data_IF_239174052615
#
_entry.id   IF_239174052615
#
_cell.length_a   1.000
_cell.length_b   1.000
_cell.length_c   1.000
_cell.angle_alpha   90.00
_cell.angle_beta   90.00
_cell.angle_gamma   90.00
#
_symmetry.space_group_name_H-M   'P 1'
#
loop_
_entity.id
_entity.type
_entity.pdbx_description
1 polymer ?
#
# COMPACT_ATOMS: atom_id res chain seq x y z
N UNK A 1 54.54 19.39 17.94
CA UNK A 1 53.57 19.27 16.24
C UNK A 1 52.87 18.13 15.77
N UNK A 2 53.37 17.45 16.34
CA UNK A 2 52.35 16.32 15.58
C UNK A 2 50.73 16.10 16.30
N UNK A 3 50.37 17.19 17.07
CA UNK A 3 48.78 16.47 17.68
C UNK A 3 47.89 17.64 17.03
N UNK A 4 48.10 18.62 16.46
CA UNK A 4 47.59 19.77 15.98
C UNK A 4 46.94 18.89 14.63
N UNK A 5 48.06 18.15 14.03
CA UNK A 5 47.77 17.86 12.93
C UNK A 5 46.68 17.08 12.54
N UNK A 6 46.47 15.99 13.80
CA UNK A 6 45.14 15.25 13.56
C UNK A 6 44.26 15.69 14.58
N UNK A 7 43.77 16.87 14.81
CA UNK A 7 42.52 17.45 15.68
C UNK A 7 41.80 18.18 14.00
N UNK A 8 42.72 19.03 13.39
CA UNK A 8 41.82 19.28 12.09
C UNK A 8 41.33 18.36 11.47
N UNK A 9 41.51 17.61 11.06
CA UNK A 9 40.76 16.40 10.18
C UNK A 9 39.31 15.97 11.14
N UNK A 10 39.76 15.73 12.45
CA UNK A 10 38.60 14.96 13.58
C UNK A 10 37.33 16.34 13.37
N UNK A 11 37.85 17.82 13.50
CA UNK A 11 36.68 18.49 13.67
C UNK A 11 36.23 18.82 12.42
N UNK A 12 36.70 18.70 11.44
CA UNK A 12 36.15 18.71 10.05
C UNK A 12 35.44 17.42 9.75
N UNK A 13 35.53 16.03 10.09
CA UNK A 13 34.53 15.02 10.15
C UNK A 13 33.46 15.29 11.15
N UNK A 14 33.39 15.68 11.98
CA UNK A 14 32.72 16.34 13.50
C UNK A 14 31.76 17.00 12.87
N UNK A 15 32.31 18.09 12.04
CA UNK A 15 31.61 18.86 11.71
C UNK A 15 30.82 18.84 10.07
N UNK A 16 31.14 18.12 10.03
CA UNK A 16 30.48 17.08 8.52
C UNK A 16 29.33 16.34 9.01
N UNK A 17 29.77 15.41 10.55
CA UNK A 17 28.61 14.97 11.05
C UNK A 17 27.96 15.36 11.60
N UNK A 18 28.00 16.58 12.21
CA UNK A 18 26.80 17.11 12.33
C UNK A 18 25.62 17.78 11.40
N UNK A 19 26.60 18.41 10.21
CA UNK A 19 25.82 18.84 9.41
C UNK A 19 24.82 18.37 8.41
N UNK A 20 25.53 16.71 8.62
CA UNK A 20 24.65 15.81 7.82
C UNK A 20 23.60 15.13 9.10
N UNK A 21 23.60 15.52 10.16
CA UNK A 21 22.66 15.05 11.16
C UNK A 21 21.63 16.25 11.13
N UNK A 22 22.02 17.57 10.90
CA UNK A 22 21.21 18.68 11.07
C UNK A 22 20.15 18.39 9.71
N UNK A 23 21.06 18.75 8.53
CA UNK A 23 20.44 17.90 7.35
C UNK A 23 19.43 17.05 7.39
N UNK A 24 19.82 15.98 7.67
CA UNK A 24 19.08 14.64 8.11
C UNK A 24 17.78 15.29 9.09
N UNK A 25 18.04 15.94 10.50
CA UNK A 25 16.65 16.24 10.65
C UNK A 25 16.09 17.37 10.26
N UNK A 26 16.59 18.51 9.44
CA UNK A 26 16.35 19.24 8.61
C UNK A 26 15.35 18.76 7.58
N UNK A 27 15.43 17.45 7.24
CA UNK A 27 14.63 16.90 5.87
C UNK A 27 13.23 16.54 6.68
N UNK A 28 12.80 17.53 6.45
CA UNK A 28 10.85 17.70 6.69
C UNK A 28 10.56 15.89 6.59
N UNK A 29 10.44 15.74 7.73
CA UNK A 29 9.11 14.33 8.07
C UNK A 29 7.89 15.64 8.23
N UNK A 30 7.57 15.62 6.80
CA UNK A 30 6.20 16.55 6.47
C UNK A 30 5.56 16.40 7.68
N UNK A 31 5.40 18.22 7.58
CA UNK A 31 4.40 18.71 8.80
C UNK A 31 3.46 17.66 9.13
N UNK A 32 3.37 16.67 10.02
CA UNK A 32 2.23 15.63 10.51
C UNK A 32 1.47 15.97 12.00
N UNK A 33 1.38 17.43 11.64
CA UNK A 33 0.54 17.80 12.86
C UNK A 33 -1.00 17.70 11.92
N UNK A 34 -1.88 17.47 13.46
CA UNK A 34 -3.17 16.92 12.73
C UNK A 34 -3.86 18.29 12.35
N UNK A 35 -4.45 17.83 10.91
CA UNK A 35 -5.20 19.23 10.52
C UNK A 35 -6.02 19.93 10.76
N UNK A 36 -5.60 21.32 11.28
CA UNK A 36 -7.17 21.57 12.02
C UNK A 36 -8.73 21.84 10.90
N UNK A 37 -8.46 20.92 9.55
CA UNK A 37 -9.48 21.48 8.74
C UNK A 37 -9.56 20.13 7.88
N UNK A 38 -10.35 18.94 7.76
CA UNK A 38 -10.49 18.09 6.52
C UNK A 38 -9.78 18.69 5.55
N UNK A 39 -8.99 18.53 4.49
CA UNK A 39 -9.01 18.91 3.62
C UNK A 39 -10.11 18.16 2.60
N UNK A 40 -10.57 18.99 1.48
CA UNK A 40 -11.70 18.20 0.22
C UNK A 40 -11.34 17.09 -0.34
N UNK A 41 -10.37 16.77 -0.27
CA UNK A 41 -10.45 15.23 -1.13
C UNK A 41 -10.21 14.28 0.18
N UNK A 42 -10.40 14.37 1.36
CA UNK A 42 -11.06 13.58 2.42
C UNK A 42 -12.02 13.78 3.06
N UNK A 43 -13.06 14.26 2.17
CA UNK A 43 -14.64 14.61 2.65
C UNK A 43 -15.44 13.23 2.18
N UNK A 44 -14.93 11.75 2.40
CA UNK A 44 -15.29 10.86 2.55
C UNK A 44 -17.19 10.52 2.61
N UNK A 45 -17.83 11.50 3.22
CA UNK A 45 -19.11 11.66 4.15
C UNK A 45 -20.02 10.60 3.12
N UNK A 46 -20.29 10.84 2.03
CA UNK A 46 -21.29 10.29 1.05
C UNK A 46 -20.72 8.48 1.51
N UNK A 47 -19.77 8.15 0.87
CA UNK A 47 -19.14 6.96 0.50
C UNK A 47 -19.25 6.45 1.92
N UNK A 48 -18.91 6.66 2.83
CA UNK A 48 -18.88 6.53 4.70
C UNK A 48 -20.42 6.54 5.14
N UNK A 49 -21.60 7.17 4.47
CA UNK A 49 -22.91 7.34 4.90
C UNK A 49 -23.11 6.19 4.44
N UNK A 50 -23.13 6.21 2.88
CA UNK A 50 -23.74 5.02 2.48
C UNK A 50 -23.28 3.45 2.69
N UNK A 51 -22.15 3.25 3.00
CA UNK A 51 -21.54 2.30 3.43
C UNK A 51 -22.18 1.70 4.92
N UNK A 52 -22.47 3.09 5.92
CA UNK A 52 -23.12 2.66 6.92
C UNK A 52 -24.64 2.01 7.02
N UNK A 53 -25.12 2.90 5.98
CA UNK A 53 -26.70 2.57 5.54
C UNK A 53 -26.80 1.22 5.33
N UNK A 54 -25.66 0.62 4.14
CA UNK A 54 -26.11 -0.51 3.53
C UNK A 54 -25.60 -1.87 4.79
N UNK A 55 -25.11 -1.74 5.41
CA UNK A 55 -24.82 -2.62 7.22
C UNK A 55 -25.84 -2.49 7.67
N UNK A 56 -26.55 -1.30 7.83
CA UNK A 56 -28.02 -1.21 9.02
C UNK A 56 -28.95 -1.83 8.62
N UNK A 57 -28.56 -1.87 6.63
CA UNK A 57 -30.05 -2.59 5.96
C UNK A 57 -29.74 -4.07 6.33
N UNK A 58 -28.74 -4.26 5.67
CA UNK A 58 -28.27 -5.86 5.95
C UNK A 58 -28.35 -6.38 7.64
N UNK A 59 -27.82 -5.87 8.77
CA UNK A 59 -28.40 -6.29 9.90
C UNK A 59 -29.72 -6.21 10.26
N UNK A 60 -30.75 -5.42 9.85
CA UNK A 60 -31.76 -5.62 10.39
C UNK A 60 -32.80 -6.41 9.35
N UNK A 61 -32.14 -7.19 8.30
CA UNK A 61 -32.87 -7.96 7.48
C UNK A 61 -32.40 -9.40 8.11
N UNK A 62 -30.96 -9.33 8.25
CA UNK A 62 -30.77 -10.81 8.87
C UNK A 62 -30.58 -10.99 10.93
N UNK A 63 -31.68 -9.81 11.02
CA UNK A 63 -31.85 -9.79 12.64
C UNK A 63 -30.68 -9.32 13.48
N UNK A 64 -29.42 -9.00 13.09
CA UNK A 64 -28.37 -9.00 13.60
C UNK A 64 -28.04 -7.52 14.21
N UNK A 65 -28.00 -7.65 15.69
CA UNK A 65 -27.85 -6.82 16.93
C UNK A 65 -26.39 -6.06 16.80
N UNK A 66 -25.91 -4.93 16.41
CA UNK A 66 -24.54 -4.40 16.05
C UNK A 66 -23.94 -4.30 17.66
N UNK A 67 -23.09 -4.39 17.73
CA UNK A 67 -22.25 -4.13 18.67
C UNK A 67 -21.98 -2.69 19.02
N UNK A 68 -21.90 -2.20 20.40
CA UNK A 68 -21.70 -0.97 20.57
C UNK A 68 -20.29 -0.19 20.24
N UNK A 69 -20.62 1.32 19.72
CA UNK A 69 -19.13 2.07 19.45
C UNK A 69 -18.30 1.87 20.06
N UNK A 70 -16.91 1.24 19.46
CA UNK A 70 -15.82 1.22 20.40
C UNK A 70 -15.40 2.97 20.45
N UNK A 71 -15.01 3.13 21.69
CA UNK A 71 -14.14 4.45 22.17
C UNK A 71 -13.01 4.95 21.54
N UNK A 72 -13.16 6.31 21.08
CA UNK A 72 -11.97 7.04 20.52
C UNK A 72 -10.79 6.73 20.15
N UNK A 73 -10.19 6.33 21.95
CA UNK A 73 -8.86 5.72 21.96
C UNK A 73 -8.87 4.29 21.34
N UNK A 74 -9.78 3.64 21.82
CA UNK A 74 -9.84 2.18 20.83
C UNK A 74 -9.88 2.47 19.21
N UNK A 75 -10.44 3.20 18.67
CA UNK A 75 -10.64 3.57 17.34
C UNK A 75 -9.01 3.98 16.57
N UNK A 76 -8.42 4.77 17.45
CA UNK A 76 -6.92 5.77 16.82
C UNK A 76 -6.00 4.31 17.47
N UNK A 77 -6.45 3.16 17.84
CA UNK A 77 -5.66 2.41 18.01
C UNK A 77 -5.17 1.30 17.04
N UNK A 78 -6.48 0.60 16.54
CA UNK A 78 -6.87 0.75 15.37
C UNK A 78 -6.57 0.95 14.09
N UNK A 79 -6.59 2.29 13.79
CA UNK A 79 -6.38 3.05 12.99
C UNK A 79 -4.69 3.24 12.92
N UNK A 80 -4.31 3.38 13.75
CA UNK A 80 -2.59 3.18 14.13
C UNK A 80 -1.91 1.71 13.58
N UNK A 81 -2.68 0.62 14.01
CA UNK A 81 -2.11 -0.59 13.75
C UNK A 81 -2.86 -1.36 12.31
N UNK A 82 -3.78 -0.74 11.65
CA UNK A 82 -4.19 -1.47 10.17
C UNK A 82 -3.70 -0.08 9.08
N UNK A 83 -3.24 0.92 9.94
CA UNK A 83 -2.41 1.78 8.39
C UNK A 83 -1.05 2.45 8.71
N UNK A 84 -0.46 2.10 9.94
CA UNK A 84 0.97 2.33 10.23
C UNK A 84 1.96 1.07 10.98
N UNK A 85 1.07 -0.24 11.15
CA UNK A 85 1.41 -1.34 11.66
C UNK A 85 2.22 -1.14 13.06
N UNK A 86 2.06 -0.44 13.82
CA UNK A 86 1.94 0.24 15.25
C UNK A 86 1.42 0.71 16.34
N UNK A 87 1.39 0.79 17.31
CA UNK A 87 0.51 1.47 17.95
C UNK A 87 0.61 2.69 18.02
N UNK A 88 -0.24 3.59 18.20
CA UNK A 88 0.26 5.05 18.67
C UNK A 88 1.37 5.04 19.78
N UNK A 89 2.17 6.45 19.08
CA UNK A 89 3.04 6.59 20.15
C UNK A 89 2.46 7.74 21.65
N UNK A 90 2.69 7.66 22.56
CA UNK A 90 2.42 8.20 23.89
C UNK A 90 2.74 9.57 23.22
N UNK A 91 3.38 10.27 22.50
CA UNK A 91 2.97 11.75 22.01
C UNK A 91 1.68 12.14 21.37
N UNK A 92 1.93 10.81 20.27
CA UNK A 92 0.68 10.79 19.48
C UNK A 92 -0.95 10.38 20.62
N UNK A 93 -1.09 9.88 21.03
CA UNK A 93 -2.09 9.52 22.72
C UNK A 93 -2.33 11.30 23.53
N UNK A 94 -1.47 11.64 23.66
CA UNK A 94 -1.34 13.12 24.15
C UNK A 94 -1.99 14.23 23.33
N UNK A 95 -1.27 13.95 21.96
CA UNK A 95 -2.33 15.07 21.36
C UNK A 95 -3.49 14.61 20.96
N UNK A 96 -3.76 13.57 20.68
CA UNK A 96 -5.22 12.87 20.22
C UNK A 96 -5.82 13.27 21.82
N UNK A 97 -5.61 13.06 22.73
CA UNK A 97 -6.26 13.62 24.12
C UNK A 97 -6.84 14.76 23.55
N UNK A 98 -5.58 15.92 23.51
CA UNK A 98 -6.12 17.39 23.57
C UNK A 98 -6.97 18.33 22.57
N UNK A 99 -6.88 16.81 21.62
CA UNK A 99 -8.17 17.62 20.31
C UNK A 99 -9.30 17.98 20.87
N UNK A 100 -9.72 18.88 20.88
CA UNK A 100 -11.44 18.96 21.24
C UNK A 100 -12.04 19.85 19.73
N UNK A 101 -11.33 19.70 18.67
CA UNK A 101 -11.84 19.73 17.51
C UNK A 101 -12.54 19.04 16.72
N UNK A 102 -13.65 19.70 15.87
CA UNK A 102 -14.58 19.09 15.16
C UNK A 102 -14.37 17.62 14.17
N UNK A 103 -15.13 16.56 14.18
CA UNK A 103 -13.92 15.74 13.24
C UNK A 103 -13.27 15.31 13.55
N UNK A 104 -12.78 14.98 14.64
CA UNK A 104 -11.45 14.67 15.56
C UNK A 104 -11.09 13.73 14.59
N UNK A 105 -11.69 12.31 14.53
CA UNK A 105 -11.69 11.21 14.09
C UNK A 105 -11.53 11.18 12.46
N UNK A 106 -11.88 11.92 11.92
CA UNK A 106 -11.53 12.08 10.23
C UNK A 106 -10.74 12.76 10.32
N UNK A 107 -10.08 13.71 10.91
CA UNK A 107 -8.81 14.51 10.43
C UNK A 107 -7.58 13.65 11.14
N UNK A 108 -7.96 12.91 12.05
CA UNK A 108 -6.92 11.65 12.00
C UNK A 108 -6.61 10.85 10.78
N UNK A 109 -7.52 10.59 10.48
CA UNK A 109 -7.34 9.68 9.68
C UNK A 109 -6.62 10.60 8.27
N UNK A 110 -7.03 11.59 8.48
CA UNK A 110 -6.40 12.64 7.69
C UNK A 110 -4.84 12.21 7.26
N UNK A 111 -4.33 12.82 9.02
CA UNK A 111 -2.92 12.95 9.68
C UNK A 111 -2.20 11.46 9.19
N UNK A 112 -2.84 10.33 9.38
CA UNK A 112 -2.48 9.05 9.75
C UNK A 112 -2.22 8.43 8.08
N UNK A 113 -3.32 8.79 7.02
CA UNK A 113 -2.56 8.89 6.04
C UNK A 113 -2.17 9.56 4.84
N UNK A 114 -1.79 10.70 5.95
CA UNK A 114 -0.71 11.55 5.16
C UNK A 114 0.94 11.78 5.56
N UNK A 115 1.16 10.55 6.58
CA UNK A 115 2.01 10.28 7.27
C UNK A 115 3.73 9.03 6.12
N UNK A 116 4.48 9.01 5.91
CA UNK A 116 4.94 8.30 5.61
C UNK A 116 4.57 6.70 5.61
N UNK A 117 4.19 6.50 7.47
CA UNK A 117 4.74 5.16 7.84
C UNK A 117 3.30 4.51 7.05
N UNK A 118 2.22 5.51 7.08
CA UNK A 118 1.47 4.49 6.23
C UNK A 118 1.46 4.07 4.42
N UNK A 119 2.37 4.65 4.10
CA UNK A 119 3.18 4.88 3.05
C UNK A 119 3.69 3.08 2.72
N UNK A 120 4.76 3.14 3.69
CA UNK A 120 6.08 2.33 3.93
C UNK A 120 5.17 1.11 4.47
N UNK A 121 4.12 1.12 5.30
CA UNK A 121 3.90 -0.28 5.82
C UNK A 121 2.58 -0.84 5.30
N UNK A 122 1.90 0.46 4.48
CA UNK A 122 0.51 -0.40 3.56
C UNK A 122 1.18 -0.70 2.43
N UNK A 123 2.85 -0.13 1.98
CA UNK A 123 3.13 -0.91 0.46
C UNK A 123 3.67 -2.55 0.40
N UNK A 124 4.47 -2.65 1.80
CA UNK A 124 4.66 -4.16 1.95
C UNK A 124 3.53 -5.36 2.10
N UNK A 125 2.37 -4.99 2.44
CA UNK A 125 1.31 -5.81 2.30
C UNK A 125 0.69 -5.88 0.83
N UNK A 126 0.41 -4.33 0.73
CA UNK A 126 -0.18 -4.47 -0.71
C UNK A 126 0.82 -5.44 -1.80
N UNK A 127 2.13 -4.87 -1.96
CA UNK A 127 3.49 -5.80 -2.36
C UNK A 127 2.88 -7.58 -2.20
N UNK A 128 2.48 -8.05 -1.06
CA UNK A 128 2.66 -9.07 -0.80
C UNK A 128 1.35 -9.96 -1.41
N UNK A 129 0.02 -8.94 -1.62
CA UNK A 129 -1.03 -8.97 -2.11
C UNK A 129 -0.82 -9.44 -3.73
N UNK A 130 0.01 -7.98 -4.05
CA UNK A 130 -0.09 -8.22 -5.52
C UNK A 130 1.01 -9.46 -6.38
N UNK A 131 2.22 -9.44 -5.52
CA UNK A 131 3.05 -10.67 -5.97
C UNK A 131 3.54 -11.31 -4.98
N UNK A 132 3.13 -12.12 -3.67
CA UNK A 132 2.91 -12.80 -3.14
C UNK A 132 4.19 -12.72 -2.14
N UNK A 133 4.84 -14.10 -1.46
CA UNK A 133 5.84 -13.81 -0.63
C UNK A 133 7.06 -14.00 -1.69
N UNK A 134 7.07 -14.98 -2.45
CA UNK A 134 8.03 -15.86 -3.24
C UNK A 134 9.27 -14.59 -3.55
N UNK A 135 10.50 -15.17 -3.48
CA UNK A 135 11.54 -14.02 -4.28
C UNK A 135 11.94 -14.18 -5.71
N UNK A 136 10.51 -14.90 -6.05
CA UNK A 136 10.51 -14.67 -7.95
C UNK A 136 12.16 -15.13 -8.68
N UNK A 137 12.03 -14.92 -10.12
CA UNK A 137 13.28 -15.44 -10.47
C UNK A 137 14.37 -14.04 -10.67
N UNK A 138 15.72 -14.57 -9.93
CA UNK A 138 16.54 -13.58 -9.08
C UNK A 138 17.07 -12.29 -10.48
N UNK A 139 17.05 -12.87 -11.74
CA UNK A 139 17.47 -11.53 -12.86
C UNK A 139 16.39 -11.04 -13.22
N UNK A 140 15.19 -11.66 -12.84
CA UNK A 140 14.12 -10.53 -13.69
C UNK A 140 12.75 -9.97 -12.56
N UNK A 141 13.23 -10.40 -11.70
CA UNK A 141 12.66 -9.28 -10.41
C UNK A 141 12.79 -9.02 -9.62
N UNK A 142 12.63 -8.07 -8.91
CA UNK A 142 13.38 -7.17 -8.24
C UNK A 142 12.12 -6.14 -7.19
N UNK A 143 12.06 -6.97 -6.26
CA UNK A 143 11.18 -6.92 -4.81
C UNK A 143 11.60 -6.03 -3.99
N UNK A 144 12.44 -5.57 -3.80
CA UNK A 144 13.64 -4.39 -3.79
C UNK A 144 12.66 -3.15 -4.10
N UNK A 145 12.98 -3.06 -5.48
CA UNK A 145 12.51 -2.37 -6.12
C UNK A 145 10.54 -1.61 -6.69
N UNK A 146 10.28 -2.86 -6.32
CA UNK A 146 8.95 -2.86 -6.70
C UNK A 146 7.46 -2.45 -5.44
N UNK A 147 8.03 -2.67 -4.01
CA UNK A 147 7.97 -1.98 -3.00
C UNK A 147 8.24 -0.94 -2.44
N UNK A 148 9.42 -0.26 -2.73
CA UNK A 148 9.70 0.96 -2.82
C UNK A 148 9.03 1.60 -3.55
N UNK A 149 8.80 1.70 -5.17
CA UNK A 149 7.67 1.70 -5.89
C UNK A 149 6.35 2.40 -5.77
N UNK A 150 5.87 1.48 -4.87
CA UNK A 150 4.71 1.31 -4.19
C UNK A 150 4.80 2.31 -3.09
N UNK A 151 5.37 2.34 -2.22
CA UNK A 151 5.44 3.53 -0.81
C UNK A 151 5.50 4.55 -2.12
N UNK A 152 6.32 5.01 -2.93
CA UNK A 152 6.31 6.23 -3.48
C UNK A 152 4.86 6.25 -4.03
N UNK A 153 3.94 5.73 -4.93
CA UNK A 153 2.98 5.56 -5.06
C UNK A 153 1.86 5.98 -4.41
N UNK A 154 1.32 5.62 -3.06
CA UNK A 154 1.13 5.23 -2.43
C UNK A 154 0.92 6.65 -1.33
N UNK A 155 2.76 7.04 -1.10
CA UNK A 155 2.64 8.55 -0.44
C UNK A 155 2.41 9.73 -1.27
N UNK A 156 2.66 9.42 -3.09
CA UNK A 156 1.99 10.56 -3.31
C UNK A 156 0.92 10.63 -4.12
N UNK A 157 -0.12 9.34 -2.87
CA UNK A 157 -1.53 9.23 -3.34
C UNK A 157 -1.95 9.41 -4.77
N UNK A 158 -1.59 8.95 -5.57
CA UNK A 158 -1.62 8.36 -6.75
C UNK A 158 -3.00 7.79 -7.08
N UNK A 159 -3.73 8.24 -7.91
CA UNK A 159 -5.39 6.88 -7.99
C UNK A 159 -4.98 5.76 -8.64
N UNK A 160 -5.56 4.67 -7.97
CA UNK A 160 -5.71 3.33 -7.47
C UNK A 160 -5.57 2.91 -9.41
N UNK A 161 -6.52 3.16 -10.10
CA UNK A 161 -6.84 3.16 -11.26
C UNK A 161 -5.63 3.41 -12.46
N UNK A 162 -4.85 4.68 -12.34
CA UNK A 162 -3.68 4.68 -12.77
C UNK A 162 -2.41 3.81 -12.09
N UNK A 163 -2.57 3.09 -11.19
CA UNK A 163 -1.56 2.39 -10.40
C UNK A 163 -1.66 0.71 -10.93
N UNK A 164 -2.94 0.18 -10.95
CA UNK A 164 -3.31 -0.96 -11.97
C UNK A 164 -3.26 -0.75 -12.80
N UNK A 165 -3.73 0.36 -13.66
CA UNK A 165 -3.13 0.64 -15.21
C UNK A 165 -1.65 0.03 -15.63
N UNK A 166 -0.73 0.63 -14.60
CA UNK A 166 0.48 0.57 -15.08
C UNK A 166 0.78 -0.76 -14.65
N UNK A 167 0.71 -1.54 -13.77
CA UNK A 167 0.81 -2.57 -13.39
C UNK A 167 0.58 -4.00 -14.45
N UNK A 168 -0.76 -3.54 -15.05
CA UNK A 168 -1.07 -4.60 -16.02
C UNK A 168 -0.57 -4.12 -17.38
N UNK A 169 -0.07 -3.02 -17.87
CA UNK A 169 0.61 -2.74 -18.87
C UNK A 169 2.11 -2.32 -19.02
N UNK A 170 2.21 -2.86 -18.11
CA UNK A 170 3.96 -2.43 -17.60
C UNK A 170 4.94 -2.64 -19.28
N UNK A 171 5.83 -1.93 -19.26
CA UNK A 171 6.71 -1.79 -20.41
C UNK A 171 7.94 -1.40 -20.00
N UNK A 172 9.46 -2.34 -20.18
CA UNK A 172 10.85 -2.42 -19.83
C UNK A 172 11.15 -2.67 -18.89
N UNK A 173 12.60 -2.51 -18.52
CA UNK A 173 13.32 -3.07 -17.79
C UNK A 173 12.86 -2.89 -16.03
N UNK A 174 12.80 -4.39 -15.30
CA UNK A 174 12.44 -4.25 -13.68
C UNK A 174 13.03 -3.59 -12.96
N UNK A 175 14.21 -2.72 -13.29
CA UNK A 175 15.07 -2.31 -12.59
C UNK A 175 14.66 -0.88 -12.56
N UNK A 176 14.25 -0.17 -13.64
CA UNK A 176 13.92 0.98 -14.04
C UNK A 176 12.64 1.51 -14.70
N UNK A 177 11.69 0.28 -14.75
CA UNK A 177 10.43 0.12 -14.53
C UNK A 177 9.93 -0.47 -13.31
N UNK A 178 9.89 -0.28 -12.18
CA UNK A 178 9.45 -1.30 -10.92
C UNK A 178 8.10 -2.00 -11.44
N UNK A 179 6.77 -1.35 -11.78
CA UNK A 179 5.72 -1.89 -12.60
C UNK A 179 5.77 -2.48 -13.03
N UNK A 180 6.52 -3.04 -13.66
CA UNK A 180 6.64 -4.48 -14.68
C UNK A 180 6.78 -5.84 -13.80
N UNK A 181 7.82 -5.51 -12.37
CA UNK A 181 7.61 -6.53 -11.88
C UNK A 181 6.12 -7.33 -11.00
N UNK A 182 5.31 -6.73 -11.29
CA UNK A 182 3.98 -7.46 -11.30
C UNK A 182 3.75 -8.27 -12.16
N UNK A 183 4.62 -8.67 -13.20
CA UNK A 183 4.40 -9.77 -14.82
C UNK A 183 5.73 -10.34 -14.28
N UNK A 184 7.06 -9.97 -14.24
CA UNK A 184 8.43 -10.54 -14.43
C UNK A 184 8.43 -11.66 -12.56
N UNK A 185 7.49 -11.41 -11.74
CA UNK A 185 7.03 -12.44 -11.17
C UNK A 185 7.00 -13.73 -11.75
N UNK A 186 6.06 -13.89 -12.25
CA UNK A 186 5.17 -15.33 -12.79
C UNK A 186 6.33 -15.55 -14.26
N UNK A 187 7.40 -15.32 -14.36
CA UNK A 187 8.86 -15.38 -15.67
C UNK A 187 8.91 -16.68 -15.40
N UNK A 188 8.85 -17.94 -16.53
CA UNK A 188 9.37 -18.96 -16.66
C UNK A 188 10.26 -19.43 -18.04
N UNK A 189 11.76 -20.03 -17.36
CA UNK A 189 12.20 -19.73 -18.61
C UNK A 189 12.75 -18.20 -18.85
N UNK A 190 12.48 -18.72 -20.19
CA UNK A 190 12.47 -17.18 -21.40
C UNK A 190 11.15 -16.48 -21.95
N UNK A 191 9.97 -17.28 -21.41
CA UNK A 191 8.56 -16.85 -21.28
C UNK A 191 7.75 -16.36 -20.12
N UNK A 192 6.59 -16.13 -19.94
CA UNK A 192 5.57 -15.69 -19.65
C UNK A 192 4.78 -16.67 -18.73
N UNK A 193 4.70 -16.84 -17.69
CA UNK A 193 3.15 -18.10 -16.98
C UNK A 193 2.39 -17.28 -17.06
N UNK A 194 1.41 -17.47 -18.01
CA UNK A 194 0.05 -16.55 -18.26
C UNK A 194 -0.61 -16.83 -17.58
N UNK A 195 -1.36 -18.46 -17.21
CA UNK A 195 -2.04 -19.11 -16.53
C UNK A 195 -1.76 -18.29 -14.85
N UNK A 196 -0.67 -18.51 -13.94
CA UNK A 196 -0.34 -17.87 -13.08
C UNK A 196 -0.52 -15.96 -13.00
N UNK A 197 -0.28 -15.59 -13.84
CA UNK A 197 -0.82 -14.46 -14.03
C UNK A 197 -2.09 -13.70 -14.31
N UNK A 198 -2.73 -14.64 -14.60
CA UNK A 198 -4.25 -14.67 -15.05
C UNK A 198 -4.83 -14.23 -13.78
N UNK A 199 -4.33 -15.77 -12.81
CA UNK A 199 -4.69 -16.02 -11.37
C UNK A 199 -4.91 -14.67 -10.69
N UNK A 200 -3.19 -14.74 -10.29
CA UNK A 200 -2.93 -13.06 -9.66
C UNK A 200 -3.81 -12.09 -10.08
N UNK A 201 -3.66 -11.66 -11.24
CA UNK A 201 -4.52 -10.60 -11.69
C UNK A 201 -5.71 -10.29 -11.00
N UNK A 202 -7.00 -11.69 -11.33
CA UNK A 202 -7.98 -11.84 -10.78
C UNK A 202 -7.88 -11.44 -8.81
N UNK A 203 -7.03 -12.55 -8.51
CA UNK A 203 -6.86 -12.32 -6.69
C UNK A 203 -6.75 -10.71 -6.77
N UNK A 204 -5.92 -10.23 -6.90
CA UNK A 204 -5.27 -8.93 -6.62
C UNK A 204 -6.16 -7.97 -6.82
N UNK A 205 -6.81 -8.02 -8.09
CA UNK A 205 -7.87 -7.03 -8.60
C UNK A 205 -9.50 -6.98 -8.23
N UNK A 206 -9.87 -8.26 -8.53
CA UNK A 206 -11.50 -8.36 -8.55
C UNK A 206 -11.81 -9.16 -6.94
N UNK A 207 -10.78 -9.51 -6.73
CA UNK A 207 -11.18 -10.35 -5.32
C UNK A 207 -11.48 -11.47 -5.56
N UNK A 208 -11.33 -12.25 -6.69
CA UNK A 208 -12.05 -13.30 -6.73
C UNK A 208 -10.70 -14.44 -7.29
N UNK A 209 -11.00 -16.31 -6.48
CA UNK A 209 -10.29 -17.08 -6.69
C UNK A 209 -11.32 -17.40 -7.71
N UNK A 210 -10.79 -17.83 -8.90
CA UNK A 210 -11.17 -18.39 -10.27
C UNK A 210 -10.48 -19.37 -11.19
N UNK A 211 -9.42 -19.67 -10.04
CA UNK A 211 -8.21 -20.47 -10.46
C UNK A 211 -8.95 -22.04 -10.94
N UNK A 212 -9.59 -22.77 -10.38
CA UNK A 212 -10.10 -23.93 -10.75
C UNK A 212 -10.81 -23.37 -12.45
N UNK A 213 -11.16 -22.66 -12.79
CA UNK A 213 -11.51 -22.23 -14.29
C UNK A 213 -10.68 -22.40 -14.95
N UNK A 214 -9.25 -22.21 -14.59
CA UNK A 214 -7.86 -22.78 -15.52
C UNK A 214 -8.66 -24.21 -16.09
N UNK A 215 -8.97 -25.05 -15.58
CA UNK A 215 -9.41 -26.56 -16.45
C UNK A 215 -10.94 -26.56 -17.14
N UNK A 216 -11.58 -25.89 -16.04
CA UNK A 216 -12.97 -26.59 -16.41
C UNK A 216 -14.34 -24.97 -15.72
N UNK A 217 -14.73 -25.09 -16.14
CA UNK A 217 -16.29 -23.90 -15.26
C UNK A 217 -16.13 -24.11 -14.00
N UNK A 218 -16.43 -22.93 -13.34
CA UNK A 218 -16.14 -23.07 -11.55
C UNK A 218 -17.60 -23.83 -11.38
N UNK A 219 -16.89 -24.77 -10.01
CA UNK A 219 -18.20 -25.83 -9.84
C UNK A 219 -18.91 -24.85 -8.17
N UNK A 220 -18.52 -23.57 -8.02
CA UNK A 220 -19.38 -23.12 -6.47
C UNK A 220 -20.25 -22.11 -7.17
N UNK A 221 -19.61 -21.53 -8.07
CA UNK A 221 -20.34 -20.12 -8.90
C UNK A 221 -20.44 -20.05 -10.47
N UNK A 222 -21.60 -20.45 -10.41
CA UNK A 222 -21.94 -20.77 -12.26
C UNK A 222 -21.59 -19.38 -13.08
N UNK A 223 -21.29 -17.84 -12.54
CA UNK A 223 -21.19 -17.02 -12.99
C UNK A 223 -19.77 -17.59 -14.31
N UNK A 224 -18.50 -17.69 -12.98
CA UNK A 224 -17.17 -18.28 -13.62
C UNK A 224 -16.73 -19.25 -14.84
N UNK A 225 -16.74 -18.91 -15.71
CA UNK A 225 -16.31 -19.93 -16.89
C UNK A 225 -14.84 -20.02 -17.32
N UNK A 226 -14.50 -21.43 -17.68
CA UNK A 226 -13.20 -21.29 -18.21
C UNK A 226 -12.65 -20.24 -19.14
N UNK A 227 -13.45 -20.30 -19.98
CA UNK A 227 -13.87 -19.14 -21.19
C UNK A 227 -13.24 -18.11 -20.60
N UNK A 228 -13.77 -17.23 -19.27
CA UNK A 228 -13.22 -16.19 -18.60
C UNK A 228 -11.65 -16.09 -18.12
N UNK A 229 -11.39 -17.29 -17.59
CA UNK A 229 -9.98 -17.16 -17.25
C UNK A 229 -9.39 -17.29 -18.35
N UNK A 230 -9.55 -18.19 -19.28
CA UNK A 230 -8.82 -18.40 -20.81
C UNK A 230 -8.67 -16.95 -22.05
N UNK A 231 -9.28 -16.07 -21.53
CA UNK A 231 -9.39 -14.88 -22.01
C UNK A 231 -8.96 -13.94 -21.62
N UNK A 232 -8.54 -13.99 -20.01
CA UNK A 232 -7.66 -13.34 -19.56
C UNK A 232 -6.13 -13.61 -19.21
N UNK A 233 -5.62 -14.95 -19.29
CA UNK A 233 -4.84 -15.62 -19.99
C UNK A 233 -4.23 -15.14 -21.43
N UNK A 234 -4.88 -15.53 -22.15
CA UNK A 234 -4.61 -14.83 -23.74
C UNK A 234 -4.34 -13.19 -23.55
N UNK A 235 -4.67 -12.43 -23.17
CA UNK A 235 -4.26 -11.39 -23.09
C UNK A 235 -2.85 -10.90 -22.67
N UNK A 236 -2.54 -11.93 -21.96
CA UNK A 236 -0.85 -11.94 -21.25
C UNK A 236 -0.03 -12.86 -22.58
N UNK A 237 -0.36 -13.63 -23.14
CA UNK A 237 0.10 -14.09 -24.49
C UNK A 237 1.25 -13.27 -25.19
N UNK A 238 0.79 -12.29 -25.35
CA UNK A 238 2.09 -11.66 -25.81
C UNK A 238 3.00 -10.63 -25.49
N UNK A 239 2.98 -10.87 -23.72
CA UNK A 239 4.09 -10.28 -23.17
C UNK A 239 5.60 -10.92 -23.78
N UNK A 240 6.13 -10.60 -23.71
CA UNK A 240 7.97 -10.90 -24.25
C UNK A 240 9.28 -10.55 -23.05
N UNK A 241 9.79 -11.04 -23.05
CA UNK A 241 11.06 -10.96 -22.04
C UNK A 241 12.03 -10.73 -23.14
N UNK A 242 12.48 -9.54 -23.39
CA UNK A 242 13.69 -9.36 -24.35
C UNK A 242 15.04 -8.23 -23.87
#
# INVERSE_FOLDING_TARGET
MRILGRLIPLALVVTVLLALVKTAADRPGGDVSTPARLARRFQADTTVAKTNAWFQAHWNREQIAPAAPASQLTILRRLSLALHGTVPSLEELRQFQADTGDRKLQRWTQRVLADNRFASYFSDRLERVLVGSDEGPFLAFRRDRFGAWLSEQLAANRPWDQIVTELVCAEGLPTGQPATNFITIAQLDDDVDEQQLAGRTIRAFLGQRIDCAECHDHFLDPRWKQSHFQGLAAFYASTRFT
#
